data_IF_253159043180
#
_entry.id   IF_253159043180
#
_cell.length_a   1.000
_cell.length_b   1.000
_cell.length_c   1.000
_cell.angle_alpha   90.00
_cell.angle_beta   90.00
_cell.angle_gamma   90.00
#
_symmetry.space_group_name_H-M   'P 1'
#
loop_
_entity.id
_entity.type
_entity.pdbx_description
1 polymer ?
#
# COMPACT_ATOMS: atom_id res chain seq x y z
N UNK A 1 -18.40 -1.12 23.42
CA UNK A 1 -17.40 -1.29 22.04
C UNK A 1 -17.82 -3.02 21.99
N UNK A 2 -17.72 -2.56 20.53
CA UNK A 2 -17.44 -4.18 19.98
C UNK A 2 -16.29 -4.72 19.53
N UNK A 3 -16.81 -6.65 19.53
CA UNK A 3 -15.18 -6.97 19.49
C UNK A 3 -14.36 -6.97 18.42
N UNK A 4 -13.44 -6.92 18.76
CA UNK A 4 -12.22 -6.68 17.23
C UNK A 4 -11.97 -7.82 16.79
N UNK A 5 -11.73 -7.99 15.72
CA UNK A 5 -11.46 -9.33 15.14
C UNK A 5 -10.54 -9.89 14.21
N UNK A 6 -9.62 -10.62 14.58
CA UNK A 6 -8.42 -10.69 13.48
C UNK A 6 -8.95 -11.75 12.01
N UNK A 7 -8.61 -11.26 11.08
CA UNK A 7 -8.65 -11.26 9.70
C UNK A 7 -7.05 -11.24 9.24
N UNK A 8 -7.25 -12.07 7.90
CA UNK A 8 -6.00 -12.26 6.94
C UNK A 8 -6.08 -11.11 5.95
N UNK A 9 -5.28 -10.30 5.09
CA UNK A 9 -5.26 -9.51 4.49
C UNK A 9 -5.70 -9.97 3.30
N UNK A 10 -5.18 -11.14 2.67
CA UNK A 10 -5.89 -11.89 2.29
C UNK A 10 -7.56 -12.30 1.62
N UNK A 11 -8.04 -12.16 3.05
CA UNK A 11 -9.77 -12.12 3.26
C UNK A 11 -10.72 -11.06 3.04
N UNK A 12 -9.83 -9.75 2.86
CA UNK A 12 -10.60 -7.98 2.65
C UNK A 12 -10.11 -7.81 1.43
N UNK A 13 -9.57 -8.58 0.56
CA UNK A 13 -9.54 -8.06 -1.23
C UNK A 13 -10.08 -8.69 -1.94
N UNK A 14 -10.77 -7.65 -3.47
CA UNK A 14 -11.49 -8.14 -4.34
C UNK A 14 -10.15 -9.04 -5.01
N UNK A 15 -10.61 -10.18 -5.28
CA UNK A 15 -9.92 -11.54 -5.87
C UNK A 15 -9.59 -12.15 -4.96
N UNK A 16 -8.43 -12.98 -4.74
CA UNK A 16 -8.03 -13.78 -4.56
C UNK A 16 -6.27 -14.03 -4.26
N UNK A 17 -5.59 -13.11 -4.22
CA UNK A 17 -4.54 -12.83 -4.76
C UNK A 17 -4.05 -11.18 -4.64
N UNK A 18 -2.67 -11.22 -4.03
CA UNK A 18 -1.92 -9.60 -4.80
C UNK A 18 -1.40 -9.73 -6.32
N UNK A 19 -1.22 -8.76 -6.97
CA UNK A 19 -0.48 -8.61 -8.40
C UNK A 19 0.90 -8.04 -7.75
N UNK A 20 1.78 -8.70 -8.59
CA UNK A 20 3.12 -8.01 -8.88
C UNK A 20 3.65 -7.07 -9.55
N UNK A 21 3.70 -5.66 -9.70
CA UNK A 21 3.76 -4.94 -10.44
C UNK A 21 4.54 -4.96 -12.21
N UNK A 22 4.86 -3.66 -12.68
CA UNK A 22 4.91 -4.29 -14.03
C UNK A 22 6.72 -4.51 -14.19
N UNK A 23 7.17 -5.59 -14.49
CA UNK A 23 8.84 -5.49 -14.92
C UNK A 23 9.98 -4.85 -15.90
N UNK A 24 9.37 -3.37 -15.79
CA UNK A 24 10.09 -2.40 -16.79
C UNK A 24 11.29 -1.47 -16.38
N UNK A 25 12.09 -1.14 -17.03
CA UNK A 25 13.15 0.00 -16.20
C UNK A 25 12.50 1.06 -16.47
N UNK A 26 12.88 2.02 -15.42
CA UNK A 26 12.65 3.32 -15.61
C UNK A 26 12.96 4.12 -16.26
N UNK A 27 12.48 5.18 -16.86
CA UNK A 27 12.83 6.37 -17.39
C UNK A 27 13.06 7.63 -17.00
N UNK A 28 13.56 8.26 -17.40
CA UNK A 28 13.36 10.19 -16.95
C UNK A 28 12.36 10.55 -16.96
N UNK A 29 11.72 10.89 -15.84
CA UNK A 29 10.53 12.26 -15.64
C UNK A 29 9.85 12.51 -17.14
N UNK A 30 8.55 12.26 -17.82
CA UNK A 30 8.22 12.83 -18.73
C UNK A 30 6.66 12.96 -18.25
N UNK A 31 5.71 13.87 -18.01
CA UNK A 31 4.66 14.34 -18.14
C UNK A 31 3.73 13.48 -18.97
N UNK A 32 4.30 13.30 -20.10
CA UNK A 32 3.39 12.76 -21.03
C UNK A 32 3.48 11.19 -21.18
N UNK A 33 3.60 10.67 -20.03
CA UNK A 33 4.29 9.05 -19.97
C UNK A 33 3.93 8.85 -18.34
N UNK A 34 3.41 7.67 -18.20
CA UNK A 34 2.99 7.61 -16.81
C UNK A 34 3.94 7.87 -15.76
N UNK A 35 3.84 7.91 -14.38
CA UNK A 35 4.54 8.18 -13.45
C UNK A 35 5.01 6.63 -12.67
N UNK A 36 5.70 6.60 -12.65
CA UNK A 36 6.36 4.84 -12.11
C UNK A 36 6.57 5.27 -10.70
N UNK A 37 5.78 4.78 -9.69
CA UNK A 37 5.96 4.59 -8.15
C UNK A 37 7.07 2.76 -8.25
N UNK A 38 8.09 3.51 -7.75
CA UNK A 38 9.08 2.29 -6.99
C UNK A 38 9.42 2.12 -5.83
N UNK A 39 9.87 1.38 -5.43
CA UNK A 39 9.89 0.86 -3.53
C UNK A 39 10.82 1.97 -3.08
N UNK A 40 11.33 2.44 -3.78
CA UNK A 40 12.16 3.70 -3.16
C UNK A 40 11.45 5.16 -3.32
N UNK A 41 10.44 5.58 -3.85
CA UNK A 41 9.52 6.44 -3.71
C UNK A 41 8.58 6.55 -3.01
N UNK A 42 8.69 5.68 -1.98
CA UNK A 42 7.50 5.60 -0.75
C UNK A 42 8.11 6.02 0.17
N UNK A 43 7.90 6.84 0.93
CA UNK A 43 8.75 7.20 2.15
C UNK A 43 7.88 6.59 3.48
N UNK A 44 8.83 6.47 4.88
CA UNK A 44 8.49 5.62 5.79
C UNK A 44 6.78 5.80 6.53
N UNK A 45 6.11 7.48 5.95
CA UNK A 45 5.37 7.66 6.76
C UNK A 45 3.88 6.99 5.56
N UNK A 46 4.47 6.38 4.71
CA UNK A 46 3.61 6.03 3.13
C UNK A 46 3.39 6.80 2.69
N UNK A 47 3.70 8.21 2.78
CA UNK A 47 3.49 9.58 1.23
C UNK A 47 4.44 8.87 0.29
N UNK A 48 4.19 9.35 -0.94
CA UNK A 48 4.93 9.66 -1.87
C UNK A 48 6.52 10.40 -2.04
N UNK A 49 7.52 10.41 -2.17
CA UNK A 49 8.80 11.07 -2.25
C UNK A 49 8.70 11.71 -4.04
N UNK A 50 8.22 13.03 -3.67
CA UNK A 50 8.11 13.26 -5.33
C UNK A 50 9.41 14.12 -5.79
N UNK A 51 10.56 14.08 -5.02
CA UNK A 51 11.58 14.73 -5.42
C UNK A 51 12.64 13.83 -6.52
N UNK A 52 12.36 12.75 -6.84
CA UNK A 52 13.21 12.00 -7.64
C UNK A 52 12.52 10.98 -9.05
N UNK A 53 11.02 11.90 -9.08
CA UNK A 53 10.02 10.68 -9.84
C UNK A 53 10.63 10.43 -10.90
N UNK A 54 9.60 9.21 -11.79
CA UNK A 54 10.84 8.60 -12.92
C UNK A 54 9.20 8.19 -13.49
N UNK A 55 9.66 8.10 -15.00
CA UNK A 55 8.41 7.38 -15.31
C UNK A 55 8.69 5.94 -15.99
N UNK A 56 7.59 5.56 -16.79
CA UNK A 56 7.58 3.71 -17.53
C UNK A 56 7.33 4.11 -18.82
N UNK A 57 8.15 3.73 -19.39
CA UNK A 57 7.37 3.70 -20.97
C UNK A 57 7.32 2.00 -21.70
N UNK A 58 6.10 1.85 -21.04
CA UNK A 58 6.14 0.38 -21.69
C UNK A 58 4.84 -0.02 -22.21
N UNK A 59 4.58 -0.78 -23.67
CA UNK A 59 2.76 -0.86 -23.80
C UNK A 59 2.13 -1.64 -22.87
N UNK A 60 2.70 -2.53 -21.73
CA UNK A 60 1.88 -3.04 -20.77
C UNK A 60 1.59 -2.31 -19.57
N UNK A 61 2.01 -0.87 -19.60
CA UNK A 61 1.77 -0.03 -18.53
C UNK A 61 0.15 0.28 -18.12
N UNK A 62 -0.14 0.20 -18.91
CA UNK A 62 -1.80 0.58 -18.89
C UNK A 62 -2.54 -1.02 -17.86
N UNK A 63 -2.07 -2.23 -17.69
CA UNK A 63 -2.17 -3.08 -16.87
C UNK A 63 -1.49 -3.08 -15.69
N UNK A 64 -1.31 -1.93 -14.89
CA UNK A 64 -0.68 -1.78 -13.71
C UNK A 64 -0.40 -0.40 -12.96
N UNK A 65 -2.35 0.12 -13.13
CA UNK A 65 -2.36 1.37 -12.85
C UNK A 65 -3.02 1.06 -11.47
N UNK A 66 -2.98 1.93 -10.47
CA UNK A 66 -3.46 1.87 -9.21
C UNK A 66 -4.55 2.77 -9.63
N UNK A 67 -5.79 1.97 -8.54
CA UNK A 67 -6.98 2.97 -8.64
C UNK A 67 -7.31 3.07 -7.03
N UNK A 68 -8.64 3.73 -6.44
CA UNK A 68 -8.99 4.06 -5.52
C UNK A 68 -9.57 2.52 -4.41
N UNK A 69 -8.71 2.25 -3.53
CA UNK A 69 -9.01 1.12 -2.87
C UNK A 69 -7.49 0.21 -2.63
N UNK A 70 -6.83 0.90 -3.84
CA UNK A 70 -5.41 -0.14 -3.46
C UNK A 70 -4.40 0.46 -3.32
N UNK A 71 -4.11 -0.68 -2.36
CA UNK A 71 -2.40 -0.70 -1.59
C UNK A 71 -1.28 -1.33 -1.98
N UNK A 72 -0.15 -0.87 -1.79
CA UNK A 72 1.42 -1.76 -2.72
C UNK A 72 1.88 -1.90 -1.23
N UNK A 73 2.46 -2.96 -1.51
CA UNK A 73 4.15 -2.82 -0.34
C UNK A 73 5.27 -3.00 -0.91
N UNK A 74 6.18 -2.59 -0.09
CA UNK A 74 7.25 -3.03 -1.10
C UNK A 74 8.03 -4.07 -0.22
N UNK A 75 8.14 -4.98 -1.53
CA UNK A 75 8.54 -7.05 -1.26
C UNK A 75 9.83 -7.16 -1.08
N UNK A 76 10.98 -6.08 -1.73
CA UNK A 76 12.71 -6.31 -1.46
C UNK A 76 13.21 -5.33 -0.46
N UNK A 77 14.54 -5.19 -0.29
CA UNK A 77 15.62 -4.33 0.12
C UNK A 77 15.28 -3.92 1.39
N UNK A 78 16.02 -2.80 1.38
CA UNK A 78 16.12 -2.02 2.38
C UNK A 78 14.46 -0.99 2.62
N UNK A 79 13.82 -1.26 1.59
CA UNK A 79 12.06 -1.03 1.76
C UNK A 79 11.08 -1.85 2.25
N UNK A 80 11.51 -3.11 2.56
CA UNK A 80 10.42 -4.13 2.69
C UNK A 80 9.57 -3.63 3.94
N UNK A 81 8.16 -3.94 3.34
CA UNK A 81 7.18 -3.37 4.72
C UNK A 81 6.62 -2.17 4.46
N UNK A 82 7.57 -1.41 4.03
CA UNK A 82 6.71 0.22 3.15
C UNK A 82 5.75 0.38 2.81
N UNK A 83 4.55 0.66 2.99
CA UNK A 83 3.35 0.61 2.07
C UNK A 83 2.98 2.09 1.87
N UNK A 84 1.98 1.91 0.90
CA UNK A 84 1.43 3.08 -0.06
C UNK A 84 0.27 2.50 -0.27
N UNK A 85 -0.63 3.54 0.50
CA UNK A 85 -2.65 3.36 0.18
C UNK A 85 -2.55 4.65 -1.07
N UNK A 86 -3.05 3.97 -2.05
CA UNK A 86 -3.33 5.19 -3.16
C UNK A 86 -4.22 6.03 -3.04
N UNK A 87 -3.54 7.31 -3.33
CA UNK A 87 -4.75 8.35 -2.80
C UNK A 87 -5.03 9.85 -4.66
N UNK A 88 -5.97 9.62 -5.09
CA UNK A 88 -6.56 10.40 -6.55
C UNK A 88 -5.31 11.70 -6.48
N UNK A 89 -5.21 12.33 -5.95
CA UNK A 89 -4.09 13.86 -5.43
C UNK A 89 -2.71 13.79 -5.98
N UNK A 90 -1.98 12.16 -6.02
CA UNK A 90 -0.79 12.01 -6.32
C UNK A 90 -1.18 11.53 -7.73
N UNK A 91 -2.03 11.75 -8.38
CA UNK A 91 -2.19 11.80 -9.62
C UNK A 91 -2.25 10.03 -10.35
N UNK A 92 -2.15 9.82 -12.03
CA UNK A 92 -2.02 8.38 -12.19
C UNK A 92 -0.48 7.80 -12.02
N UNK A 93 -0.45 6.75 -11.35
CA UNK A 93 0.69 6.28 -10.47
C UNK A 93 0.20 4.46 -11.54
N UNK A 94 1.85 4.30 -12.04
CA UNK A 94 1.73 2.63 -12.54
C UNK A 94 2.36 2.25 -11.41
N UNK A 95 2.58 0.69 -10.77
CA UNK A 95 3.37 0.65 -9.32
C UNK A 95 4.27 -0.40 -10.70
N UNK A 96 5.51 -0.78 -10.19
CA UNK A 96 6.69 -1.33 -10.51
C UNK A 96 7.09 -2.76 -9.59
N UNK A 97 7.94 -3.74 -10.38
CA UNK A 97 7.64 -5.04 -10.09
C UNK A 97 7.99 -5.41 -8.79
N UNK A 98 8.93 -4.45 -8.25
CA UNK A 98 9.14 -4.82 -6.33
C UNK A 98 7.76 -4.36 -5.62
N UNK A 99 7.20 -4.04 -5.74
CA UNK A 99 5.40 -3.48 -5.44
C UNK A 99 4.97 -4.65 -5.30
N UNK A 100 3.81 -4.89 -4.43
CA UNK A 100 2.84 -6.05 -4.88
C UNK A 100 1.18 -5.05 -4.20
N UNK A 101 0.75 -4.99 -5.13
CA UNK A 101 -0.50 -4.14 -5.14
C UNK A 101 -1.68 -5.39 -4.49
N UNK A 102 -2.20 -4.78 -3.17
CA UNK A 102 -3.73 -5.52 -3.22
C UNK A 102 -4.81 -4.54 -3.09
N UNK A 103 -6.26 -4.73 -3.62
CA UNK A 103 -7.27 -4.22 -4.02
C UNK A 103 -8.29 -4.56 -3.14
N UNK A 104 -8.52 -3.18 -2.15
CA UNK A 104 -9.49 -3.91 -1.09
C UNK A 104 -10.78 -4.02 -1.04
N UNK A 105 -11.62 -4.77 -0.55
CA UNK A 105 -12.72 -4.99 -0.61
C UNK A 105 -13.43 -3.86 -0.12
N UNK A 106 -14.40 -2.60 -0.66
CA UNK A 106 -15.25 -1.54 0.20
C UNK A 106 -16.44 -2.38 0.85
N UNK A 107 -16.52 -3.56 0.70
CA UNK A 107 -18.05 -4.14 1.03
C UNK A 107 -17.68 -5.37 2.22
N UNK A 108 -16.09 -5.20 2.47
CA UNK A 108 -15.89 -6.22 3.64
C UNK A 108 -15.04 -5.16 4.62
N UNK A 109 -14.59 -4.06 4.18
CA UNK A 109 -13.88 -3.35 5.64
C UNK A 109 -13.65 -1.93 4.68
N UNK A 110 -13.75 -0.81 5.66
CA UNK A 110 -13.35 0.74 5.06
C UNK A 110 -12.05 0.06 4.94
N UNK A 111 -11.67 0.84 3.61
CA UNK A 111 -10.33 0.57 3.22
C UNK A 111 -9.01 1.17 3.24
N UNK A 112 -9.80 2.64 4.02
CA UNK A 112 -8.94 3.48 4.00
C UNK A 112 -8.14 2.75 5.75
N UNK A 113 -8.74 2.15 6.56
CA UNK A 113 -8.37 1.94 7.79
C UNK A 113 -6.88 0.94 7.50
N UNK A 114 -6.56 0.32 6.61
CA UNK A 114 -5.81 -0.28 6.08
C UNK A 114 -4.58 0.40 5.69
N UNK A 115 -4.58 1.75 5.41
CA UNK A 115 -4.18 3.07 4.99
C UNK A 115 -2.90 3.36 6.93
N UNK A 116 -4.36 3.36 7.26
CA UNK A 116 -3.57 3.36 9.37
C UNK A 116 -3.06 2.28 9.97
N UNK A 117 -3.55 1.42 9.62
CA UNK A 117 -2.85 -0.02 10.09
C UNK A 117 -1.45 -0.15 9.78
N UNK A 118 -1.10 -0.18 8.47
CA UNK A 118 0.10 -0.40 8.13
C UNK A 118 1.62 0.75 8.87
N UNK A 119 0.96 1.33 9.40
CA UNK A 119 1.46 2.47 10.19
C UNK A 119 1.39 2.27 11.83
N UNK A 120 0.97 1.11 12.08
CA UNK A 120 1.05 0.47 13.99
C UNK A 120 1.95 0.06 14.30
N UNK A 121 1.96 -0.70 15.06
CA UNK A 121 2.89 -1.34 15.59
C UNK A 121 2.82 -2.38 16.00
N UNK A 122 1.71 -3.21 15.63
CA UNK A 122 0.98 -4.31 15.57
C UNK A 122 1.93 -5.02 13.62
N UNK A 123 1.71 -4.05 13.08
CA UNK A 123 1.90 -4.31 11.65
C UNK A 123 3.86 -4.00 11.51
N UNK A 124 4.29 -3.09 12.13
CA UNK A 124 5.84 -3.19 12.54
C UNK A 124 6.36 -4.51 12.90
N UNK A 125 5.64 -5.16 13.78
CA UNK A 125 6.01 -6.21 14.99
C UNK A 125 6.08 -7.44 13.80
N UNK A 126 5.04 -7.88 13.09
CA UNK A 126 4.62 -8.76 11.76
C UNK A 126 5.67 -8.70 11.06
N UNK A 127 6.15 -7.51 10.42
CA UNK A 127 6.82 -7.09 9.55
C UNK A 127 8.25 -7.73 9.85
N UNK A 128 9.04 -7.24 11.18
CA UNK A 128 9.87 -7.67 11.34
C UNK A 128 10.07 -9.82 11.82
N UNK A 129 8.82 -10.21 12.00
CA UNK A 129 8.71 -11.42 12.27
C UNK A 129 8.73 -12.19 10.80
N UNK A 130 8.57 -11.85 9.92
CA UNK A 130 8.26 -12.19 8.32
C UNK A 130 9.86 -12.18 7.60
N UNK A 131 10.08 -11.06 8.40
CA UNK A 131 11.49 -10.92 7.69
C UNK A 131 12.95 -11.24 8.38
N UNK A 132 12.79 -11.24 9.50
CA UNK A 132 13.87 -11.74 9.96
C UNK A 132 13.83 -13.92 9.95
N UNK A 133 13.30 -14.13 8.75
CA UNK A 133 13.22 -15.59 8.63
C UNK A 133 13.89 -15.99 7.54
N UNK A 134 14.16 -17.46 6.89
CA UNK A 134 14.52 -17.89 5.58
C UNK A 134 14.00 -16.69 4.34
N UNK A 135 13.05 -15.93 4.17
CA UNK A 135 12.72 -14.91 3.28
C UNK A 135 13.56 -12.81 3.71
N UNK A 136 14.47 -12.90 4.59
CA UNK A 136 14.84 -11.98 5.12
C UNK A 136 15.43 -11.48 3.46
N UNK A 137 14.74 -9.95 3.87
CA UNK A 137 14.54 -8.53 2.74
C UNK A 137 13.72 -8.88 1.78
N UNK A 138 12.84 -10.49 2.10
CA UNK A 138 11.89 -10.61 0.42
C UNK A 138 10.47 -11.19 0.95
N UNK A 139 9.71 -10.25 0.92
CA UNK A 139 8.60 -10.66 1.35
C UNK A 139 7.71 -11.23 0.34
N UNK A 140 6.97 -12.13 -0.17
CA UNK A 140 6.09 -12.49 -1.28
C UNK A 140 4.92 -11.84 -1.05
N UNK A 141 3.71 -11.96 -2.24
CA UNK A 141 2.52 -11.74 -2.16
C UNK A 141 1.66 -13.12 -1.32
N UNK A 142 2.07 -13.85 -1.07
CA UNK A 142 1.32 -15.09 -0.07
C UNK A 142 1.72 -14.53 1.04
N UNK A 143 2.64 -14.23 1.59
CA UNK A 143 3.03 -13.89 3.00
C UNK A 143 2.49 -12.50 3.65
N UNK A 144 2.27 -11.32 2.23
CA UNK A 144 1.68 -10.54 2.49
C UNK A 144 0.24 -10.83 2.67
N UNK A 145 -0.17 -11.59 1.95
CA UNK A 145 -2.38 -12.06 2.10
C UNK A 145 -2.28 -12.53 3.50
N UNK A 146 -1.22 -13.46 4.11
CA UNK A 146 -1.12 -13.78 5.24
C UNK A 146 -1.19 -13.09 6.39
N UNK A 147 -0.91 -11.59 6.21
CA UNK A 147 -0.84 -10.33 7.17
C UNK A 147 -2.36 -10.33 8.54
N UNK A 148 -1.85 -10.69 9.47
CA UNK A 148 -3.13 -10.63 10.56
C UNK A 148 -3.40 -8.91 10.40
N UNK A 149 -4.69 -8.72 10.18
CA UNK A 149 -5.23 -7.73 10.69
C UNK A 149 -6.48 -7.40 11.75
N UNK A 150 -6.13 -6.48 12.81
CA UNK A 150 -7.20 -6.90 13.70
C UNK A 150 -8.15 -5.50 13.28
N UNK A 151 -9.65 -5.80 13.26
CA UNK A 151 -10.46 -4.82 13.26
C UNK A 151 -11.42 -4.85 14.26
N UNK A 152 -12.41 -3.74 14.47
CA UNK A 152 -13.40 -3.45 15.06
C UNK A 152 -14.53 -3.85 14.05
N UNK A 153 -15.41 -3.56 14.33
CA UNK A 153 -16.96 -3.69 13.50
C UNK A 153 -16.90 -2.61 12.34
N UNK A 154 -17.57 -3.01 11.77
CA UNK A 154 -17.73 -1.40 10.41
C UNK A 154 -17.88 -0.35 10.75
N UNK A 155 -19.03 0.08 11.65
CA UNK A 155 -19.17 0.77 12.29
C UNK A 155 -18.30 2.20 12.96
N UNK A 156 -17.27 1.35 13.83
CA UNK A 156 -16.22 1.73 14.15
C UNK A 156 -15.09 2.30 13.73
N UNK A 157 -15.07 1.36 12.71
CA UNK A 157 -13.80 1.45 11.61
C UNK A 157 -13.78 2.69 10.77
N UNK A 158 -15.26 3.15 10.53
CA UNK A 158 -15.35 4.00 9.75
C UNK A 158 -15.46 5.41 10.53
N UNK A 159 -15.33 5.08 12.20
CA UNK A 159 -15.16 6.46 12.89
C UNK A 159 -13.91 6.80 12.96
N UNK A 160 -12.89 5.49 13.39
CA UNK A 160 -11.69 5.74 13.07
C UNK A 160 -10.78 6.19 12.10
N UNK A 161 -11.60 6.09 10.70
CA UNK A 161 -11.02 6.59 9.48
C UNK A 161 -11.27 8.06 9.52
N UNK A 162 -12.54 8.81 10.18
CA UNK A 162 -12.98 10.05 10.13
C UNK A 162 -11.93 10.57 10.79
N UNK A 163 -11.74 10.20 12.08
CA UNK A 163 -11.03 11.35 13.14
C UNK A 163 -9.95 10.80 12.37
N UNK A 164 -8.65 9.95 11.64
CA UNK A 164 -7.48 10.19 11.64
C UNK A 164 -7.69 10.88 10.02
N UNK A 165 -8.81 10.79 9.38
CA UNK A 165 -8.70 11.43 7.98
C UNK A 165 -8.42 12.66 8.05
N UNK A 166 -9.18 13.26 9.33
CA UNK A 166 -9.66 14.54 9.64
C UNK A 166 -7.21 15.37 9.74
N UNK A 167 -7.38 14.49 10.46
CA UNK A 167 -5.78 14.70 11.43
C UNK A 167 -5.10 14.92 10.42
N UNK A 168 -5.41 13.90 9.02
CA UNK A 168 -4.02 14.33 8.03
C UNK A 168 -4.59 15.37 7.27
N UNK A 169 -5.81 15.86 7.10
CA UNK A 169 -6.11 16.86 6.22
C UNK A 169 -5.56 18.62 7.26
N UNK A 170 -5.36 18.48 8.20
CA UNK A 170 -5.10 19.32 9.21
C UNK A 170 -3.15 19.47 8.84
N UNK A 171 -2.93 18.36 9.21
CA UNK A 171 -1.14 18.23 8.72
C UNK A 171 -0.71 18.64 7.27
N UNK A 172 -1.71 18.75 6.80
CA UNK A 172 -1.68 18.96 5.11
C UNK A 172 -1.66 20.20 4.87
N UNK A 173 -2.25 20.97 5.66
CA UNK A 173 -2.77 22.18 5.24
C UNK A 173 -1.86 23.29 5.95
N UNK A 174 -0.74 22.73 7.25
CA UNK A 174 0.00 23.45 7.49
C UNK A 174 1.67 23.47 6.65
N UNK A 175 1.68 22.73 5.78
CA UNK A 175 2.88 22.85 4.96
C UNK A 175 2.49 23.86 4.25
#
# INVERSE_FOLDING_TARGET
>A
MGEWKEYKLGDLIVGNKGCYGIAAPAVDYDRNKYTYLRITDINDDGTINKSNLKSVDDKNADNYILYPNDIVFARTGASVGRSYFYEEKDGVLVYAGFLIKFSIDSKKVNPKILKYYTHSQPYYDWIQTVDNGATRGNINAQIYASMPVLLPERKEQDKIVSILSSLDDLNSATL
#
